data_IF_837802304566
#
_entry.id   IF_837802304566
#
_cell.length_a   1.000
_cell.length_b   1.000
_cell.length_c   1.000
_cell.angle_alpha   90.00
_cell.angle_beta   90.00
_cell.angle_gamma   90.00
#
_symmetry.space_group_name_H-M   'P 1'
#
loop_
_entity.id
_entity.type
_entity.pdbx_description
1 polymer ?
#
# COMPACT_ATOMS: atom_id res chain seq x y z
N UNK A 1 14.51 -9.12 -8.07
CA UNK A 1 13.93 -9.86 -6.92
C UNK A 1 13.83 -8.51 -6.10
N UNK A 2 13.37 -9.23 -4.56
CA UNK A 2 12.67 -8.38 -3.66
C UNK A 2 13.55 -7.20 -3.19
N UNK A 3 15.32 -7.60 -3.23
CA UNK A 3 16.30 -6.61 -2.59
C UNK A 3 16.63 -5.90 -3.29
N UNK A 4 16.39 -5.63 -4.74
CA UNK A 4 16.72 -4.15 -5.75
C UNK A 4 15.88 -3.18 -5.59
N UNK A 5 14.79 -3.41 -5.16
CA UNK A 5 13.83 -2.54 -4.91
C UNK A 5 13.43 -1.66 -3.42
N UNK A 6 13.92 -2.54 -2.43
CA UNK A 6 14.92 -2.04 -0.98
C UNK A 6 16.17 -1.66 -0.81
N UNK A 7 16.60 -1.15 -1.83
CA UNK A 7 18.11 -0.51 -1.45
C UNK A 7 17.74 0.64 0.02
N UNK A 8 16.67 0.92 0.81
CA UNK A 8 16.20 1.45 1.88
C UNK A 8 15.00 1.15 2.56
N UNK A 9 14.71 0.47 3.35
CA UNK A 9 13.75 0.13 4.01
C UNK A 9 12.96 1.56 4.86
N UNK A 10 13.31 2.15 4.60
CA UNK A 10 12.76 3.53 5.78
C UNK A 10 12.21 4.55 4.02
N UNK A 11 12.66 4.18 2.91
CA UNK A 11 12.54 4.82 1.76
C UNK A 11 11.17 5.22 1.27
N UNK A 12 9.90 5.23 2.02
CA UNK A 12 8.56 5.23 1.73
C UNK A 12 8.16 6.69 1.78
N UNK A 13 8.69 8.09 0.70
CA UNK A 13 8.38 8.96 1.43
C UNK A 13 7.62 9.59 0.11
N UNK A 14 7.16 8.97 -0.49
CA UNK A 14 6.21 9.55 -1.70
C UNK A 14 5.37 8.09 -2.25
N UNK A 15 4.08 8.15 -2.48
CA UNK A 15 2.65 7.69 -2.77
C UNK A 15 2.57 7.63 -4.35
N UNK A 16 2.45 6.68 -5.41
CA UNK A 16 1.80 7.24 -6.09
C UNK A 16 0.33 7.41 -6.73
N UNK A 17 -0.68 8.41 -6.99
CA UNK A 17 -1.67 8.32 -7.08
C UNK A 17 -2.60 7.17 -6.71
N UNK A 18 -2.33 6.15 -8.15
CA UNK A 18 -2.75 4.56 -8.27
C UNK A 18 -2.56 3.55 -6.28
N UNK A 19 -1.55 3.98 -5.71
CA UNK A 19 -0.94 3.33 -4.22
C UNK A 19 -1.91 4.09 -3.41
N UNK A 20 -2.38 5.08 -3.54
CA UNK A 20 -2.77 6.37 -2.89
C UNK A 20 -4.39 5.76 -2.34
N UNK A 21 -4.88 5.68 -3.95
CA UNK A 21 -6.30 5.31 -3.66
C UNK A 21 -6.46 3.54 -2.86
N UNK A 22 -5.38 2.91 -3.33
CA UNK A 22 -5.33 1.42 -2.38
C UNK A 22 -5.49 1.69 -1.12
N UNK A 23 -4.33 2.61 -0.84
CA UNK A 23 -4.10 2.72 1.03
C UNK A 23 -5.04 3.39 1.59
N UNK A 24 -5.60 4.43 0.80
CA UNK A 24 -6.85 4.72 1.50
C UNK A 24 -8.40 3.64 1.51
N UNK A 25 -8.36 2.88 0.97
CA UNK A 25 -9.38 2.15 1.18
C UNK A 25 -9.12 0.61 2.10
N UNK A 26 -7.77 0.42 2.23
CA UNK A 26 -7.31 -0.74 3.18
C UNK A 26 -6.43 -0.12 4.63
N UNK A 27 -6.45 1.01 4.55
CA UNK A 27 -6.46 1.67 6.31
C UNK A 27 -7.43 2.34 6.65
N UNK A 28 -8.07 2.86 5.69
CA UNK A 28 -9.14 4.11 6.74
C UNK A 28 -10.28 3.42 5.63
N UNK A 29 -10.64 3.07 5.24
CA UNK A 29 -12.13 2.40 4.15
C UNK A 29 -12.45 3.97 3.85
N UNK A 30 -11.87 4.98 2.99
CA UNK A 30 -12.12 5.62 2.26
C UNK A 30 -11.81 5.41 0.89
N UNK A 31 -12.56 6.55 -0.09
CA UNK A 31 -11.88 6.94 -1.81
C UNK A 31 -10.43 7.01 -2.11
N UNK A 32 -10.50 8.33 -1.01
CA UNK A 32 -8.94 8.86 -0.91
C UNK A 32 -9.08 9.66 0.09
N UNK A 33 -7.54 9.19 0.82
CA UNK A 33 -6.86 10.23 1.93
C UNK A 33 -5.96 10.17 1.57
N UNK A 34 -5.27 11.82 1.88
CA UNK A 34 -4.09 12.70 1.89
C UNK A 34 -2.65 11.41 1.89
N UNK A 35 -1.86 11.68 1.20
CA UNK A 35 -0.69 10.80 0.83
C UNK A 35 0.05 11.29 2.46
N UNK A 36 0.20 12.29 2.79
CA UNK A 36 0.45 12.35 3.89
C UNK A 36 0.16 11.89 5.13
N UNK A 37 -1.25 11.35 5.13
CA UNK A 37 -1.29 10.80 6.15
C UNK A 37 -1.53 9.62 6.58
N UNK A 38 -1.50 8.67 5.06
CA UNK A 38 -0.97 7.57 4.70
C UNK A 38 0.65 6.81 5.16
N UNK A 39 1.41 8.09 4.64
CA UNK A 39 2.93 8.00 5.03
C UNK A 39 3.38 8.17 6.40
N UNK A 40 2.46 9.19 7.22
CA UNK A 40 2.48 9.14 8.51
C UNK A 40 2.04 8.12 9.10
N UNK A 41 0.83 7.22 9.10
CA UNK A 41 0.25 6.33 9.77
C UNK A 41 1.09 5.04 9.65
N UNK A 42 2.02 4.75 8.14
CA UNK A 42 3.09 3.81 8.03
C UNK A 42 3.85 4.38 8.82
N UNK A 43 4.32 5.58 9.00
CA UNK A 43 5.91 5.15 9.94
C UNK A 43 5.24 5.37 11.42
N UNK A 44 3.88 5.63 11.78
CA UNK A 44 4.26 5.58 13.25
C UNK A 44 3.94 4.35 13.48
N UNK A 45 2.99 3.45 12.96
CA UNK A 45 3.11 2.20 13.09
C UNK A 45 4.02 1.08 12.54
N UNK A 46 4.88 1.57 12.01
CA UNK A 46 6.14 0.39 11.23
C UNK A 46 7.82 0.90 11.52
N UNK A 47 7.35 2.14 11.88
CA UNK A 47 9.01 3.14 12.04
C UNK A 47 9.64 2.78 10.62
N UNK A 48 11.27 2.23 11.31
CA UNK A 48 11.97 1.83 9.90
C UNK A 48 11.54 0.97 8.63
N UNK A 49 10.53 0.08 9.50
CA UNK A 49 10.14 -1.37 8.42
C UNK A 49 9.05 -1.12 7.41
N UNK A 50 8.45 0.54 7.39
CA UNK A 50 7.85 1.15 6.76
C UNK A 50 6.82 0.69 5.44
N UNK A 51 8.10 0.93 4.37
CA UNK A 51 8.31 0.49 3.36
C UNK A 51 8.30 -1.09 3.23
N UNK A 52 8.90 -2.10 3.81
CA UNK A 52 8.13 -3.52 3.99
C UNK A 52 7.37 -3.85 4.59
N UNK A 53 6.37 -2.89 5.28
CA UNK A 53 4.92 -3.33 5.84
C UNK A 53 4.17 -2.41 4.34
N UNK A 54 4.83 -1.55 3.83
CA UNK A 54 3.69 -1.20 2.78
C UNK A 54 3.89 -2.53 1.53
N UNK A 55 4.80 -3.02 1.47
CA UNK A 55 4.64 -4.12 0.25
C UNK A 55 4.14 -5.15 0.76
N UNK A 56 4.33 -5.54 2.18
CA UNK A 56 3.53 -6.85 2.40
C UNK A 56 1.65 -6.64 2.56
N UNK A 57 1.42 -5.20 2.96
CA UNK A 57 0.49 -5.36 2.54
C UNK A 57 -0.56 -5.23 1.32
N UNK A 58 0.31 -4.69 0.40
CA UNK A 58 0.39 -4.65 -0.96
C UNK A 58 0.06 -6.26 -1.41
N UNK A 59 0.98 -7.44 -0.98
CA UNK A 59 1.30 -8.43 -1.69
C UNK A 59 0.29 -9.57 -0.81
N UNK A 60 -0.08 -9.00 0.61
CA UNK A 60 -1.47 -9.71 0.91
C UNK A 60 -2.51 -9.57 0.36
N UNK A 61 -2.67 -8.15 0.07
CA UNK A 61 -4.49 -7.77 -0.62
C UNK A 61 -4.12 -8.43 -1.93
N UNK A 62 -3.19 -8.81 -2.73
CA UNK A 62 -3.28 -9.15 -4.37
C UNK A 62 -3.40 -10.29 -4.20
N UNK A 63 -2.63 -11.12 -3.36
CA UNK A 63 -3.07 -12.62 -2.49
C UNK A 63 -4.48 -13.22 -2.37
N UNK A 64 -5.24 -12.38 -1.70
CA UNK A 64 -6.31 -12.55 -0.86
C UNK A 64 -7.03 -12.10 -2.43
N UNK A 65 -6.94 -10.86 -3.03
CA UNK A 65 -7.42 -11.17 -4.36
C UNK A 65 -7.71 -12.32 -5.31
N UNK A 66 -6.54 -13.12 -5.51
CA UNK A 66 -6.53 -14.13 -6.30
C UNK A 66 -7.38 -15.14 -5.93
N UNK A 67 -7.13 -15.56 -4.33
CA UNK A 67 -8.09 -16.28 -3.91
C UNK A 67 -9.52 -16.24 -3.98
N UNK A 68 -10.31 -15.24 -3.67
CA UNK A 68 -11.41 -14.33 -3.57
C UNK A 68 -11.61 -13.14 -4.69
N UNK A 69 -12.15 -13.21 -5.56
CA UNK A 69 -12.52 -11.84 -6.16
C UNK A 69 -12.65 -11.00 -5.64
N UNK A 70 -11.94 -9.91 -5.54
CA UNK A 70 -12.59 -8.27 -4.64
C UNK A 70 -12.67 -7.23 -5.37
N UNK A 71 -14.54 -7.16 -5.24
CA UNK A 71 -14.82 -6.54 -6.90
C UNK A 71 -14.04 -5.50 -6.49
N UNK A 72 -13.95 -4.51 -5.59
CA UNK A 72 -13.33 -2.44 -5.71
C UNK A 72 -11.73 -2.50 -6.05
N UNK A 73 -11.20 -3.40 -5.65
CA UNK A 73 -9.61 -3.90 -6.46
C UNK A 73 -9.39 -4.24 -7.53
N UNK A 74 -10.62 -4.91 -8.22
CA UNK A 74 -10.54 -5.67 -9.75
C UNK A 74 -10.63 -4.50 -10.48
N UNK A 75 -11.79 -3.59 -9.75
CA UNK A 75 -11.58 -2.08 -11.10
C UNK A 75 -10.81 -0.93 -11.00
N UNK A 76 -9.79 -1.00 -9.81
CA UNK A 76 -8.66 -0.32 -9.78
C UNK A 76 -7.51 -1.14 -10.49
N UNK A 77 -7.57 -2.82 -10.86
CA UNK A 77 -6.02 -3.16 -11.43
C UNK A 77 -6.65 -3.46 -13.00
N UNK A 78 -7.45 -3.26 -13.30
CA UNK A 78 -8.18 -3.23 -14.95
C UNK A 78 -8.19 -1.77 -15.56
N UNK A 79 -7.41 -0.98 -14.68
CA UNK A 79 -7.64 0.23 -15.62
C UNK A 79 -5.91 0.66 -15.64
#
# INVERSE_FOLDING_TARGET
MLFEVFHRYDALDYISPWEQKIYSKILFDKELAESKKILDFLNQKYGKYKMLAAHCLFTDLFWRHKKKKINWLEKEIRL
#
